data_IF_909447094182
#
_entry.id   IF_909447094182
#
_cell.length_a   1.000
_cell.length_b   1.000
_cell.length_c   1.000
_cell.angle_alpha   90.00
_cell.angle_beta   90.00
_cell.angle_gamma   90.00
#
_symmetry.space_group_name_H-M   'P 1'
#
loop_
_entity.id
_entity.type
_entity.pdbx_description
1 polymer ?
#
# COMPACT_ATOMS: atom_id res chain seq x y z
N UNK A 1 10.75 7.14 -31.62
CA UNK A 1 10.87 6.44 -30.39
C UNK A 1 10.36 7.73 -29.82
N UNK A 2 9.22 7.66 -29.00
CA UNK A 2 8.52 8.85 -28.48
C UNK A 2 8.45 8.48 -26.70
N UNK A 3 8.84 8.87 -25.88
CA UNK A 3 9.32 8.80 -24.24
C UNK A 3 8.11 9.29 -23.61
N UNK A 4 7.36 8.19 -22.99
CA UNK A 4 6.56 8.21 -22.27
C UNK A 4 6.70 8.07 -21.02
N UNK A 5 7.25 9.81 -20.92
CA UNK A 5 7.44 10.18 -19.13
C UNK A 5 6.15 11.18 -18.76
N UNK A 6 4.98 10.09 -18.49
CA UNK A 6 4.04 11.30 -18.25
C UNK A 6 4.67 11.52 -16.55
N UNK A 7 4.50 12.89 -16.92
CA UNK A 7 5.25 13.85 -15.68
C UNK A 7 3.57 14.13 -15.17
N UNK A 8 2.97 13.45 -13.86
CA UNK A 8 1.99 13.97 -13.19
C UNK A 8 1.94 15.32 -13.18
N UNK A 9 1.09 16.25 -13.18
CA UNK A 9 1.46 17.75 -13.36
C UNK A 9 1.38 17.72 -11.38
N UNK A 10 2.79 18.36 -11.02
CA UNK A 10 2.99 19.01 -9.60
C UNK A 10 1.78 18.90 -8.55
N UNK A 11 0.43 20.08 -9.23
CA UNK A 11 -0.66 20.32 -8.11
C UNK A 11 -1.30 19.18 -8.14
N UNK A 12 -1.32 17.52 -8.56
CA UNK A 12 -2.17 16.63 -8.45
C UNK A 12 -1.06 16.07 -7.07
N UNK A 13 -0.09 16.01 -7.44
CA UNK A 13 1.05 15.77 -6.51
C UNK A 13 0.69 16.29 -5.15
N UNK A 14 1.07 17.27 -4.93
CA UNK A 14 0.63 18.24 -3.53
C UNK A 14 -0.32 18.12 -3.06
N UNK A 15 -1.79 17.92 -3.89
CA UNK A 15 -2.82 18.08 -3.61
C UNK A 15 -3.33 16.28 -2.73
N UNK A 16 -2.51 15.10 -3.53
CA UNK A 16 -2.98 13.82 -2.96
C UNK A 16 -1.61 14.37 -1.46
N UNK A 17 -0.52 14.68 -1.83
CA UNK A 17 0.17 14.60 -0.38
C UNK A 17 -0.50 15.20 0.74
N UNK A 18 -1.13 16.66 0.83
CA UNK A 18 -1.67 17.08 2.00
C UNK A 18 -3.05 16.48 1.58
N UNK A 19 -3.71 15.39 1.23
CA UNK A 19 -4.98 14.48 1.86
C UNK A 19 -4.09 13.16 2.35
N UNK A 20 -3.40 12.64 2.07
CA UNK A 20 -2.51 11.85 2.31
C UNK A 20 -2.17 12.05 4.04
N UNK A 21 -1.61 13.47 4.18
CA UNK A 21 -0.99 13.76 6.10
C UNK A 21 -2.45 14.78 6.34
N UNK A 22 -3.59 14.74 6.30
CA UNK A 22 -5.04 15.07 6.73
C UNK A 22 -5.70 13.83 6.82
N UNK A 23 -5.36 12.79 6.40
CA UNK A 23 -5.85 11.04 6.54
C UNK A 23 -5.07 10.55 7.72
N UNK A 24 -3.95 11.16 7.82
CA UNK A 24 -2.74 10.26 8.96
C UNK A 24 -3.19 11.10 9.97
N UNK A 25 -3.10 12.36 9.92
CA UNK A 25 -3.64 13.52 10.99
C UNK A 25 -5.02 12.92 11.98
N UNK A 26 -6.07 12.46 10.81
CA UNK A 26 -7.02 12.08 11.55
C UNK A 26 -6.90 10.79 12.09
N UNK A 27 -6.05 9.86 11.58
CA UNK A 27 -6.15 8.51 12.25
C UNK A 27 -5.40 8.47 13.03
N UNK A 28 -4.32 9.75 13.45
CA UNK A 28 -3.46 9.50 14.49
C UNK A 28 -4.40 10.35 15.85
N UNK A 29 -5.27 11.31 15.46
CA UNK A 29 -5.98 11.81 16.16
C UNK A 29 -7.55 12.11 16.03
N UNK A 30 -7.99 10.96 16.49
CA UNK A 30 -9.72 11.01 16.29
C UNK A 30 -10.55 11.36 16.48
N UNK A 31 -11.69 12.10 15.95
CA UNK A 31 -12.69 12.60 16.96
C UNK A 31 -13.65 11.65 17.47
N UNK A 32 -13.24 11.49 18.95
CA UNK A 32 -13.76 10.02 19.62
C UNK A 32 -15.09 9.81 19.94
N UNK A 33 -16.06 10.64 19.19
CA UNK A 33 -17.87 10.32 18.93
C UNK A 33 -17.65 9.25 17.94
N UNK A 34 -16.87 9.23 16.97
CA UNK A 34 -16.83 8.38 15.94
C UNK A 34 -16.78 6.93 15.99
N UNK A 35 -17.69 6.17 16.46
CA UNK A 35 -18.15 4.98 16.89
C UNK A 35 -17.59 3.91 15.50
N UNK A 36 -16.58 3.79 14.47
CA UNK A 36 -16.14 3.06 13.44
C UNK A 36 -14.79 2.83 13.53
N UNK A 37 -14.19 2.86 15.08
CA UNK A 37 -12.68 2.27 15.09
C UNK A 37 -12.87 1.09 15.77
N UNK A 38 -12.14 -0.36 15.03
CA UNK A 38 -11.96 -1.72 15.51
C UNK A 38 -10.70 -1.90 15.75
N UNK A 39 -10.11 -2.64 16.40
CA UNK A 39 -9.08 -3.26 16.53
C UNK A 39 -9.07 -4.67 15.98
N UNK A 40 -8.40 -5.17 15.17
CA UNK A 40 -8.05 -6.35 14.61
C UNK A 40 -6.68 -6.84 15.29
N UNK A 41 -7.15 -7.86 15.72
CA UNK A 41 -6.15 -9.02 16.23
C UNK A 41 -5.47 -10.05 15.30
N UNK A 42 -4.40 -10.48 16.15
CA UNK A 42 -4.03 -11.48 15.44
C UNK A 42 -4.59 -13.17 15.04
N UNK A 43 -5.59 -13.09 16.14
CA UNK A 43 -6.35 -14.09 15.58
C UNK A 43 -7.21 -13.52 14.59
N UNK A 44 -7.70 -12.74 13.84
CA UNK A 44 -8.78 -12.30 13.06
C UNK A 44 -10.18 -11.67 13.92
N UNK A 45 -10.18 -11.94 15.15
CA UNK A 45 -11.29 -11.16 15.70
C UNK A 45 -10.99 -9.24 15.46
N UNK A 46 -12.15 -8.90 15.44
CA UNK A 46 -12.57 -7.34 15.76
C UNK A 46 -13.40 -7.21 16.57
N UNK A 47 -12.56 -5.95 17.37
CA UNK A 47 -13.02 -5.46 18.52
C UNK A 47 -13.49 -4.06 18.67
N UNK A 48 -14.65 -3.19 18.61
CA UNK A 48 -14.82 -1.74 18.26
C UNK A 48 -13.83 -0.93 19.86
N UNK A 49 -13.60 -0.37 19.41
CA UNK A 49 -12.65 0.87 20.43
C UNK A 49 -13.72 1.52 21.14
N UNK A 50 -13.64 1.58 22.37
CA UNK A 50 -14.42 2.45 23.25
C UNK A 50 -13.89 3.50 22.82
N UNK A 51 -15.13 5.10 23.36
CA UNK A 51 -15.16 5.86 22.98
C UNK A 51 -13.92 7.02 24.03
N UNK A 52 -14.24 6.23 25.34
CA UNK A 52 -13.17 6.40 26.37
C UNK A 52 -11.57 6.00 26.17
N UNK A 53 -11.14 5.15 25.46
CA UNK A 53 -10.08 4.98 25.12
C UNK A 53 -9.56 5.85 23.99
N UNK A 54 -10.07 6.50 22.88
CA UNK A 54 -9.70 7.53 22.28
C UNK A 54 -9.60 9.43 23.40
N UNK A 55 -10.75 9.12 24.22
CA UNK A 55 -10.61 10.03 25.20
C UNK A 55 -9.37 10.33 26.11
N UNK A 56 -8.57 8.70 26.57
CA UNK A 56 -7.60 8.31 27.51
C UNK A 56 -6.24 8.59 26.63
N UNK A 57 -6.55 8.50 25.39
CA UNK A 57 -5.29 8.98 24.29
C UNK A 57 -4.96 10.40 24.12
N UNK A 58 -6.01 11.19 24.14
CA UNK A 58 -6.16 12.62 24.01
C UNK A 58 -5.59 13.35 25.53
N UNK A 59 -6.02 13.06 26.65
CA UNK A 59 -6.22 12.87 27.94
C UNK A 59 -4.46 13.36 28.25
N UNK A 60 -3.78 12.33 27.51
CA UNK A 60 -2.39 11.59 27.67
C UNK A 60 -1.73 12.55 26.52
N UNK A 61 -2.18 13.08 25.84
CA UNK A 61 -1.34 13.84 24.42
C UNK A 61 -0.70 12.91 23.61
N UNK A 62 -1.13 11.32 23.71
CA UNK A 62 -0.36 10.72 23.18
C UNK A 62 -1.16 10.20 21.91
N UNK A 63 -0.80 10.06 20.54
CA UNK A 63 -1.21 9.37 19.45
C UNK A 63 -1.97 8.24 19.61
N UNK A 64 -3.42 8.00 19.07
CA UNK A 64 -4.54 7.25 19.58
C UNK A 64 -3.98 5.91 19.21
N UNK A 65 -3.74 5.73 18.21
CA UNK A 65 -2.87 4.49 17.49
C UNK A 65 -1.77 4.27 18.38
N UNK A 66 -0.66 4.44 19.18
CA UNK A 66 0.05 4.42 19.77
C UNK A 66 -0.38 3.35 20.89
N UNK A 67 -1.25 4.54 22.01
CA UNK A 67 -2.76 3.53 22.63
C UNK A 67 -2.78 2.65 22.52
N UNK A 68 -3.58 2.32 21.72
CA UNK A 68 -4.03 1.53 21.40
C UNK A 68 -3.68 0.00 21.04
N UNK A 69 -2.09 0.16 20.74
CA UNK A 69 -1.33 -0.87 20.42
C UNK A 69 -0.81 -0.99 22.06
N UNK A 70 -0.69 -0.26 22.96
CA UNK A 70 0.10 -0.02 24.09
C UNK A 70 -0.94 -1.05 24.92
N UNK A 71 -2.70 -1.31 24.87
CA UNK A 71 -3.38 -1.25 25.41
C UNK A 71 -3.97 -2.90 25.06
N UNK A 72 -4.01 -3.10 23.50
CA UNK A 72 -4.06 -4.09 22.91
C UNK A 72 -3.18 -4.83 22.63
N UNK A 73 -2.32 -5.60 23.59
CA UNK A 73 -1.26 -5.89 23.37
C UNK A 73 -0.90 -7.71 22.18
N UNK A 74 -2.04 -8.08 21.80
CA UNK A 74 -2.10 -8.62 20.92
C UNK A 74 -3.01 -7.80 19.93
N UNK A 75 -3.20 -6.72 19.05
CA UNK A 75 -3.58 -5.95 18.10
C UNK A 75 -2.32 -6.08 17.33
N UNK A 76 -3.04 -6.64 16.17
CA UNK A 76 -1.94 -6.75 14.83
C UNK A 76 -2.53 -5.21 13.48
N UNK A 77 -3.48 -4.98 13.84
CA UNK A 77 -4.42 -3.73 12.75
C UNK A 77 -5.04 -3.14 13.61
N UNK A 78 -5.58 -1.66 13.17
CA UNK A 78 -6.48 -1.16 13.55
C UNK A 78 -7.63 -0.63 12.04
N UNK A 79 -8.89 -0.26 12.33
CA UNK A 79 -9.26 -0.31 11.24
C UNK A 79 -10.21 0.63 11.58
N UNK A 80 -10.72 1.73 10.66
CA UNK A 80 -11.59 2.83 10.54
C UNK A 80 -12.31 3.17 9.73
N UNK A 81 -13.20 3.08 9.65
CA UNK A 81 -14.76 3.23 8.53
C UNK A 81 -14.45 4.70 7.78
N UNK A 82 -14.09 4.99 6.48
CA UNK A 82 -13.72 5.45 5.62
C UNK A 82 -14.39 6.77 5.49
N UNK A 83 -16.00 6.25 5.65
CA UNK A 83 -16.86 7.24 5.66
C UNK A 83 -16.77 8.42 6.99
N UNK A 84 -16.08 7.64 7.96
CA UNK A 84 -15.95 8.73 9.21
C UNK A 84 -14.34 9.24 9.14
N UNK A 85 -13.43 9.00 8.58
CA UNK A 85 -12.01 9.71 8.88
C UNK A 85 -11.77 10.85 8.15
N UNK A 86 -13.06 11.77 7.81
CA UNK A 86 -13.36 12.50 7.16
C UNK A 86 -13.26 13.91 8.22
N UNK A 87 -11.87 13.89 8.25
CA UNK A 87 -11.21 15.60 9.05
C UNK A 87 -12.09 16.88 7.94
N UNK A 88 -12.72 17.62 8.04
CA UNK A 88 -12.71 19.25 8.04
C UNK A 88 -13.10 19.35 6.76
N UNK A 89 -13.46 18.35 5.50
CA UNK A 89 -13.87 18.47 4.18
C UNK A 89 -15.03 18.17 3.92
N UNK A 90 -15.94 19.37 3.46
CA UNK A 90 -17.18 19.70 3.41
C UNK A 90 -18.10 18.61 2.45
N UNK A 91 -19.10 17.92 3.30
CA UNK A 91 -19.68 16.48 3.47
C UNK A 91 -20.75 17.10 2.11
N UNK A 92 -20.68 18.48 1.59
CA UNK A 92 -21.57 19.02 0.31
C UNK A 92 -20.53 18.64 -0.36
N UNK A 93 -19.72 18.13 -1.02
CA UNK A 93 -18.63 18.17 -2.19
C UNK A 93 -19.01 16.34 -2.22
N UNK A 94 -19.45 15.85 -1.69
CA UNK A 94 -19.58 13.85 -1.56
C UNK A 94 -20.93 13.96 -2.01
N UNK A 95 -21.71 15.12 -1.18
CA UNK A 95 -22.86 14.98 -1.84
C UNK A 95 -23.92 15.72 -3.27
N UNK A 96 -23.06 17.00 -3.10
CA UNK A 96 -22.98 17.46 -4.82
C UNK A 96 -22.13 16.25 -6.32
N UNK A 97 -21.63 15.30 -5.69
CA UNK A 97 -21.11 14.23 -6.72
C UNK A 97 -21.88 12.88 -6.54
N UNK A 98 -22.50 12.80 -5.37
CA UNK A 98 -23.61 11.61 -5.24
C UNK A 98 -25.41 11.90 -5.45
N UNK A 99 -25.17 13.27 -5.68
CA UNK A 99 -27.07 13.60 -5.54
C UNK A 99 -27.42 13.57 -7.10
N UNK A 100 -26.01 13.37 -8.23
CA UNK A 100 -26.49 13.36 -9.64
C UNK A 100 -26.29 11.80 -9.63
N UNK A 101 -26.54 10.16 -9.09
CA UNK A 101 -26.17 9.66 -9.43
C UNK A 101 -27.60 8.77 -8.36
N UNK A 102 -28.40 7.99 -9.25
CA UNK A 102 -29.24 6.99 -8.35
C UNK A 102 -28.64 5.94 -7.91
N UNK A 103 -29.13 5.22 -6.90
CA UNK A 103 -28.46 4.34 -6.09
C UNK A 103 -28.75 3.35 -6.96
N UNK A 104 -29.36 2.93 -7.73
CA UNK A 104 -29.40 1.77 -8.90
C UNK A 104 -28.05 1.71 -9.71
N UNK A 105 -27.57 2.83 -10.44
CA UNK A 105 -26.43 3.03 -11.52
C UNK A 105 -24.85 3.15 -11.00
N UNK A 106 -24.57 3.27 -9.75
CA UNK A 106 -23.42 3.45 -8.88
C UNK A 106 -22.79 2.16 -9.22
N UNK A 107 -23.03 0.76 -9.47
CA UNK A 107 -22.71 -0.59 -9.59
C UNK A 107 -21.95 -0.58 -11.45
N UNK A 108 -22.93 0.47 -12.16
CA UNK A 108 -22.22 0.39 -13.34
C UNK A 108 -21.95 1.46 -14.00
N UNK A 109 -22.00 2.91 -13.35
CA UNK A 109 -21.25 3.86 -14.54
C UNK A 109 -19.69 4.24 -14.12
N UNK A 110 -19.03 4.13 -15.08
CA UNK A 110 -17.97 4.25 -14.97
C UNK A 110 -16.77 3.98 -14.07
N UNK A 111 -16.67 2.35 -13.89
CA UNK A 111 -15.10 1.93 -13.74
C UNK A 111 -14.67 2.22 -15.17
N UNK A 112 -14.07 3.52 -15.75
CA UNK A 112 -13.43 3.88 -16.41
C UNK A 112 -13.05 2.71 -17.21
N UNK A 113 -13.12 2.96 -18.43
CA UNK A 113 -12.18 1.38 -19.48
C UNK A 113 -10.78 2.07 -19.09
N UNK A 114 -10.45 3.21 -19.11
CA UNK A 114 -8.94 3.40 -18.89
C UNK A 114 -8.44 3.09 -17.24
N UNK A 115 -9.05 2.71 -16.28
CA UNK A 115 -8.96 2.23 -14.96
C UNK A 115 -8.54 0.96 -14.63
N UNK A 116 -9.68 0.10 -15.99
CA UNK A 116 -9.63 -1.51 -15.70
C UNK A 116 -8.51 -1.64 -16.73
N UNK A 117 -8.13 -1.32 -17.83
CA UNK A 117 -6.81 -1.31 -18.81
C UNK A 117 -5.56 -1.07 -18.13
N UNK A 118 -5.64 -0.42 -17.20
CA UNK A 118 -4.36 0.14 -16.51
C UNK A 118 -4.02 -0.89 -15.29
N UNK A 119 -5.25 -1.39 -14.54
CA UNK A 119 -5.35 -2.69 -13.82
C UNK A 119 -4.88 -3.82 -14.39
N UNK A 120 -5.26 -4.24 -15.78
CA UNK A 120 -5.16 -5.87 -16.40
C UNK A 120 -3.49 -5.59 -17.25
N UNK A 121 -3.27 -3.75 -17.57
CA UNK A 121 -1.84 -3.61 -18.19
C UNK A 121 -0.95 -4.03 -17.14
N UNK A 122 -1.05 -3.58 -15.83
CA UNK A 122 -0.63 -3.92 -14.55
C UNK A 122 -0.31 -5.22 -14.04
N UNK A 123 -1.22 -6.03 -14.07
CA UNK A 123 -1.88 -7.52 -13.72
C UNK A 123 -0.80 -8.35 -14.96
N UNK A 124 -0.67 -8.17 -16.22
CA UNK A 124 -0.19 -8.31 -17.35
C UNK A 124 1.67 -8.61 -17.31
N UNK A 125 1.76 -7.17 -16.53
CA UNK A 125 3.18 -6.93 -15.92
C UNK A 125 3.74 -7.35 -14.72
N UNK A 126 3.15 -7.91 -13.59
CA UNK A 126 3.35 -8.67 -12.60
C UNK A 126 3.46 -10.09 -13.05
N UNK A 127 2.70 -10.79 -14.38
CA UNK A 127 2.48 -12.24 -14.49
C UNK A 127 3.75 -12.30 -15.77
N UNK A 128 4.30 -11.06 -16.42
CA UNK A 128 5.83 -11.36 -16.65
C UNK A 128 6.80 -11.22 -16.04
N UNK A 129 6.76 -10.68 -14.69
CA UNK A 129 7.96 -10.42 -14.16
C UNK A 129 8.02 -11.89 -13.30
N UNK A 130 7.00 -12.48 -12.72
CA UNK A 130 6.63 -13.83 -12.43
C UNK A 130 7.63 -14.67 -13.16
N UNK A 131 6.74 -14.57 -14.56
CA UNK A 131 7.62 -15.88 -15.55
C UNK A 131 9.01 -15.19 -15.41
N UNK A 132 9.56 -13.91 -15.59
CA UNK A 132 10.77 -13.66 -15.82
C UNK A 132 11.40 -14.21 -14.64
N UNK A 133 10.83 -14.36 -13.50
CA UNK A 133 11.45 -14.50 -11.92
C UNK A 133 11.86 -16.11 -11.87
N UNK A 134 10.90 -16.63 -12.41
CA UNK A 134 10.44 -18.00 -12.58
C UNK A 134 11.51 -18.96 -13.57
N UNK A 135 11.94 -18.31 -14.78
CA UNK A 135 12.27 -18.94 -15.95
C UNK A 135 13.41 -18.39 -16.08
N UNK A 136 13.18 -17.44 -16.22
CA UNK A 136 14.94 -16.96 -16.80
C UNK A 136 15.97 -16.03 -15.81
N UNK A 137 15.58 -16.10 -14.21
CA UNK A 137 16.81 -15.92 -13.53
C UNK A 137 17.32 -17.15 -12.87
N UNK A 138 16.75 -18.79 -12.83
CA UNK A 138 17.52 -19.42 -12.30
C UNK A 138 18.59 -19.98 -13.51
N UNK A 139 18.18 -19.88 -14.75
CA UNK A 139 18.90 -19.81 -15.87
C UNK A 139 20.24 -18.95 -16.05
N UNK A 140 19.86 -18.09 -15.86
CA UNK A 140 20.96 -16.98 -15.51
C UNK A 140 21.96 -17.37 -14.18
N UNK A 141 21.23 -17.95 -13.47
CA UNK A 141 21.99 -18.11 -12.16
C UNK A 141 22.93 -19.49 -12.63
N UNK A 142 22.54 -20.60 -13.25
CA UNK A 142 22.97 -21.69 -13.61
C UNK A 142 23.70 -21.68 -15.05
N UNK A 143 23.81 -20.54 -15.59
CA UNK A 143 25.10 -20.33 -16.14
C UNK A 143 26.20 -19.10 -15.88
N UNK A 144 25.84 -18.49 -14.66
CA UNK A 144 27.06 -17.69 -14.32
C UNK A 144 27.85 -18.66 -12.94
N UNK A 145 27.34 -20.03 -12.63
CA UNK A 145 27.45 -21.31 -12.05
C UNK A 145 28.85 -21.44 -13.01
N UNK A 146 28.01 -21.99 -14.14
CA UNK A 146 28.99 -22.58 -15.37
C UNK A 146 29.84 -21.71 -15.43
N UNK A 147 30.30 -20.08 -15.36
CA UNK A 147 30.57 -19.48 -16.06
C UNK A 147 32.35 -19.37 -14.81
N UNK A 148 31.87 -19.43 -13.94
CA UNK A 148 32.52 -19.88 -12.57
C UNK A 148 33.01 -20.45 -12.79
N UNK A 149 32.62 -22.13 -12.87
CA UNK A 149 33.62 -23.21 -12.87
C UNK A 149 34.58 -23.71 -14.34
N UNK A 150 34.29 -22.79 -15.22
CA UNK A 150 35.14 -22.65 -15.94
C UNK A 150 36.17 -21.76 -16.12
N UNK A 151 35.97 -20.28 -15.14
CA UNK A 151 36.63 -19.45 -14.71
C UNK A 151 37.89 -19.93 -14.29
N UNK A 152 37.67 -20.75 -12.78
CA UNK A 152 38.15 -21.61 -12.03
C UNK A 152 39.38 -22.94 -12.41
N UNK A 153 38.72 -23.28 -13.58
CA UNK A 153 39.24 -24.59 -14.22
C UNK A 153 40.47 -23.99 -15.12
N UNK A 154 40.57 -22.96 -15.77
CA UNK A 154 41.08 -21.72 -16.14
C UNK A 154 42.25 -21.09 -15.49
N UNK A 155 41.84 -20.90 -14.44
CA UNK A 155 42.83 -20.28 -13.37
C UNK A 155 43.55 -21.51 -12.83
N UNK A 156 42.85 -22.30 -12.44
CA UNK A 156 43.98 -24.01 -11.92
C UNK A 156 44.55 -23.91 -12.79
N UNK A 157 44.54 -24.39 -13.84
CA UNK A 157 45.45 -24.56 -15.53
C UNK A 157 46.61 -23.58 -15.45
N UNK A 158 46.02 -22.20 -15.34
CA UNK A 158 47.18 -21.07 -15.65
C UNK A 158 48.08 -21.51 -14.52
N UNK A 159 47.42 -21.15 -13.18
CA UNK A 159 48.55 -21.60 -12.04
C UNK A 159 49.34 -22.79 -11.87
N UNK A 160 48.63 -24.04 -11.97
CA UNK A 160 49.23 -24.76 -11.65
C UNK A 160 50.44 -25.48 -12.98
N UNK A 161 50.46 -24.85 -14.45
CA UNK A 161 51.18 -25.01 -15.17
C UNK A 161 52.33 -23.84 -14.81
N UNK A 162 52.70 -23.26 -13.95
CA UNK A 162 53.69 -22.69 -13.45
C UNK A 162 54.49 -22.68 -12.28
N UNK A 163 54.56 -25.04 -12.36
CA UNK A 163 54.98 -25.88 -11.41
C UNK A 163 55.95 -27.07 -11.69
N UNK A 164 56.81 -26.53 -13.32
CA UNK A 164 57.18 -27.85 -14.05
C UNK A 164 58.38 -26.73 -14.93
#
# INVERSE_FOLDING_TARGET
MQALKGSFPFTVYSDLQGRVEERIKTFEYPVCADNGIKVVFSNGLSVPVEEKDCHEARDKDQKFTDFIFAKYVSAKDLSMDPGKLAGTYDKDYFKRVSRNLSPENVLKAELSEGLQNKVDLLMTKIDNLENIYNQHIPKIMENLDTLNKKMDFIYKKMVGENNQ
#
